data_IF_751307487132
#
_entry.id   IF_751307487132
#
_cell.length_a   1.000
_cell.length_b   1.000
_cell.length_c   1.000
_cell.angle_alpha   90.00
_cell.angle_beta   90.00
_cell.angle_gamma   90.00
#
_symmetry.space_group_name_H-M   'P 1'
#
loop_
_entity.id
_entity.type
_entity.pdbx_description
1 polymer ?
#
# COMPACT_ATOMS: atom_id res chain seq x y z
N UNK A 1 3.06 23.29 -16.17
CA UNK A 1 1.78 22.98 -15.68
C UNK A 1 2.33 21.87 -14.54
N UNK A 2 1.65 21.83 -13.61
CA UNK A 2 2.00 20.86 -12.39
C UNK A 2 2.22 20.05 -12.63
N UNK A 3 3.26 19.34 -12.52
CA UNK A 3 3.49 17.60 -12.73
C UNK A 3 3.00 16.82 -11.21
N UNK A 4 2.49 15.66 -11.95
CA UNK A 4 1.25 14.94 -10.83
C UNK A 4 2.49 14.06 -10.00
N UNK A 5 1.79 13.43 -9.09
CA UNK A 5 2.05 12.46 -8.15
C UNK A 5 1.89 10.77 -8.76
N UNK A 6 2.59 10.31 -9.33
CA UNK A 6 2.46 8.26 -10.07
C UNK A 6 2.06 7.96 -8.67
N UNK A 7 0.96 7.33 -8.76
CA UNK A 7 0.44 5.76 -7.55
C UNK A 7 0.58 4.83 -8.13
N UNK A 8 1.30 3.15 -7.80
CA UNK A 8 0.84 2.38 -8.08
C UNK A 8 0.39 1.27 -7.45
N UNK A 9 -0.70 0.15 -7.93
CA UNK A 9 -0.68 -1.15 -6.93
C UNK A 9 -1.44 -1.99 -7.53
N UNK A 10 -1.37 -3.11 -6.95
CA UNK A 10 -1.08 -4.56 -7.79
C UNK A 10 -3.05 -4.50 -8.34
N UNK A 11 -3.90 -3.74 -7.82
CA UNK A 11 -5.38 -3.98 -7.86
C UNK A 11 -5.84 -2.34 -7.54
N UNK A 12 -6.90 -2.89 -7.22
CA UNK A 12 -7.74 -1.19 -6.37
C UNK A 12 -7.57 -0.73 -5.57
N UNK A 13 -6.76 -1.54 -4.42
CA UNK A 13 -6.47 -1.75 -2.73
C UNK A 13 -5.87 -0.10 -2.17
N UNK A 14 -4.75 -0.40 -3.55
CA UNK A 14 -3.81 1.35 -3.37
C UNK A 14 -4.40 2.62 -3.30
N UNK A 15 -5.97 2.42 -3.86
CA UNK A 15 -6.48 3.66 -3.60
C UNK A 15 -6.65 4.07 -1.88
N UNK A 16 -6.69 3.55 -1.20
CA UNK A 16 -6.69 3.66 0.20
C UNK A 16 -5.41 4.22 0.18
N UNK A 17 -4.43 4.31 -0.05
CA UNK A 17 -3.31 5.32 -0.07
C UNK A 17 -3.20 6.37 -0.52
N UNK A 18 -3.72 6.29 -1.81
CA UNK A 18 -4.20 7.68 -2.94
C UNK A 18 -5.07 8.14 -2.50
N UNK A 19 -6.01 7.72 -1.78
CA UNK A 19 -7.10 8.95 -0.85
C UNK A 19 -6.13 9.23 -0.23
N UNK A 20 -5.70 8.66 0.98
CA UNK A 20 -4.74 9.29 2.22
C UNK A 20 -3.69 10.62 1.83
N UNK A 21 -3.07 10.63 0.85
CA UNK A 21 -2.45 11.32 0.12
C UNK A 21 -3.34 12.36 -0.45
N UNK A 22 -4.52 12.39 -0.93
CA UNK A 22 -4.79 13.83 -1.37
C UNK A 22 -5.92 14.27 -0.54
N UNK A 23 -6.04 13.68 0.79
CA UNK A 23 -6.40 14.42 2.22
C UNK A 23 -4.97 15.49 2.47
N UNK A 24 -3.47 14.74 2.69
CA UNK A 24 -2.83 15.63 3.27
C UNK A 24 -1.89 16.64 2.09
N UNK A 25 -2.15 16.14 1.03
CA UNK A 25 -1.71 17.28 -0.34
C UNK A 25 -3.06 17.14 -1.18
N UNK A 26 -3.94 18.36 -0.63
CA UNK A 26 -5.07 18.74 -1.36
C UNK A 26 -4.99 19.12 -2.66
N UNK A 27 -3.51 19.44 -2.42
CA UNK A 27 -3.44 20.84 -4.29
C UNK A 27 -2.41 19.77 -5.06
N UNK A 28 -2.10 18.88 -5.18
CA UNK A 28 -1.44 17.97 -5.51
C UNK A 28 -2.12 17.10 -6.81
N UNK A 29 -2.09 16.98 -8.40
CA UNK A 29 -2.26 16.24 -9.09
C UNK A 29 -1.37 15.09 -9.13
N UNK A 30 -2.79 13.59 -9.07
CA UNK A 30 -2.86 12.41 -9.07
C UNK A 30 -2.73 11.86 -10.29
N UNK A 31 -1.89 10.62 -10.54
CA UNK A 31 -2.26 9.43 -11.72
C UNK A 31 -2.21 8.30 -11.04
N UNK A 32 -3.49 7.51 -10.35
CA UNK A 32 -3.18 6.02 -10.10
C UNK A 32 -3.27 5.10 -11.28
N UNK A 33 -2.80 4.09 -10.76
CA UNK A 33 -2.19 2.71 -11.88
C UNK A 33 -2.48 1.51 -11.31
N UNK A 34 -3.76 0.93 -11.40
CA UNK A 34 -4.27 -0.05 -10.97
C UNK A 34 -4.03 -1.75 -12.00
N UNK A 35 -2.96 -2.65 -11.49
CA UNK A 35 -2.65 -3.55 -12.58
C UNK A 35 -3.81 -5.00 -12.09
N UNK A 36 -4.34 -4.64 -12.66
CA UNK A 36 -6.07 -5.35 -12.39
C UNK A 36 -5.77 -6.70 -12.82
N UNK A 37 -4.71 -6.90 -14.02
CA UNK A 37 -5.24 -7.44 -15.46
C UNK A 37 -4.42 -8.87 -14.45
N UNK A 38 -3.14 -8.74 -13.68
CA UNK A 38 -2.39 -9.52 -13.16
C UNK A 38 -2.04 -9.32 -11.71
N UNK A 39 -3.09 -8.71 -10.74
CA UNK A 39 -3.53 -9.05 -9.62
C UNK A 39 -4.15 -10.68 -9.45
N UNK A 40 -3.88 -11.40 -8.22
CA UNK A 40 -3.26 -10.61 -7.05
C UNK A 40 -1.58 -10.48 -6.92
N UNK A 41 -0.95 -10.20 -7.08
CA UNK A 41 0.45 -9.85 -6.59
C UNK A 41 0.91 -11.16 -5.39
N UNK A 42 0.23 -11.19 -4.28
CA UNK A 42 0.73 -11.90 -3.35
C UNK A 42 0.98 -13.37 -3.67
N UNK A 43 0.57 -13.74 -5.17
CA UNK A 43 0.83 -15.40 -5.25
C UNK A 43 1.74 -15.06 -6.53
N UNK A 44 2.14 -14.18 -7.02
CA UNK A 44 3.12 -13.97 -8.08
C UNK A 44 4.98 -14.73 -7.86
N UNK A 45 5.35 -14.59 -8.74
CA UNK A 45 6.82 -14.68 -8.63
C UNK A 45 7.63 -13.77 -8.16
N UNK A 46 8.74 -13.16 -8.01
CA UNK A 46 9.50 -12.11 -8.07
C UNK A 46 9.57 -11.40 -9.14
N UNK A 47 9.94 -12.21 -10.00
CA UNK A 47 10.84 -12.09 -11.31
C UNK A 47 9.30 -11.10 -12.19
N UNK A 48 8.52 -11.79 -11.68
CA UNK A 48 7.38 -11.17 -12.22
C UNK A 48 6.36 -9.47 -11.78
N UNK A 49 6.60 -9.58 -10.35
CA UNK A 49 6.41 -8.44 -9.78
C UNK A 49 7.28 -7.26 -10.04
N UNK A 50 8.61 -7.93 -10.45
CA UNK A 50 9.24 -6.53 -11.13
C UNK A 50 9.07 -6.49 -12.17
N UNK A 51 8.69 -6.82 -12.85
CA UNK A 51 8.57 -7.07 -14.39
C UNK A 51 7.37 -5.67 -14.64
N UNK A 52 6.41 -6.26 -13.69
CA UNK A 52 5.00 -5.62 -13.31
C UNK A 52 5.32 -4.00 -13.00
N UNK A 53 6.22 -3.92 -11.94
CA UNK A 53 6.78 -2.50 -11.70
C UNK A 53 7.45 -1.88 -12.30
N UNK A 54 8.37 -2.24 -13.04
CA UNK A 54 9.14 -1.48 -14.24
C UNK A 54 8.18 -0.63 -15.22
N UNK A 55 7.36 -1.84 -15.74
CA UNK A 55 6.31 -1.45 -16.89
C UNK A 55 6.15 0.19 -16.23
N UNK A 56 4.81 -0.45 -14.93
CA UNK A 56 3.81 0.47 -14.68
C UNK A 56 5.04 1.95 -14.69
N UNK A 57 6.21 2.08 -13.36
CA UNK A 57 7.44 3.01 -13.46
C UNK A 57 7.45 3.76 -15.29
N UNK A 58 7.79 3.20 -15.53
CA UNK A 58 7.83 3.63 -16.85
C UNK A 58 6.69 4.23 -17.90
N UNK A 59 5.42 3.73 -17.15
CA UNK A 59 4.44 4.35 -17.88
C UNK A 59 3.99 5.63 -17.19
N UNK A 60 4.29 5.45 -15.71
CA UNK A 60 3.87 6.70 -14.84
C UNK A 60 5.41 8.22 -15.01
N UNK A 61 6.63 7.40 -15.41
CA UNK A 61 7.47 8.29 -16.08
C UNK A 61 6.93 8.96 -17.30
N UNK A 62 6.88 8.46 -18.10
CA UNK A 62 6.43 9.13 -19.54
C UNK A 62 4.65 9.71 -19.45
N UNK A 63 4.36 9.54 -18.25
CA UNK A 63 3.35 10.67 -17.92
C UNK A 63 3.59 12.20 -17.51
N UNK A 64 4.80 11.84 -17.08
CA UNK A 64 5.35 13.13 -16.40
C UNK A 64 5.18 13.20 -14.90
N UNK A 65 4.59 12.17 -14.50
CA UNK A 65 4.80 11.95 -12.94
C UNK A 65 6.31 12.80 -12.44
N UNK A 66 6.20 13.23 -11.18
CA UNK A 66 7.13 14.01 -10.55
C UNK A 66 7.73 13.27 -9.25
N UNK A 67 7.28 12.67 -9.06
CA UNK A 67 7.72 11.13 -8.02
C UNK A 67 6.39 9.81 -7.94
N UNK A 68 7.19 8.67 -7.84
CA UNK A 68 6.21 7.61 -7.67
C UNK A 68 6.10 6.86 -6.64
N UNK A 69 4.66 6.63 -6.06
CA UNK A 69 4.93 5.89 -4.78
C UNK A 69 4.12 4.69 -5.38
N UNK A 70 5.11 3.16 -4.77
CA UNK A 70 4.41 2.09 -4.81
C UNK A 70 3.37 2.16 -3.49
N UNK A 71 2.67 1.68 -3.85
CA UNK A 71 1.29 1.61 -2.73
C UNK A 71 0.96 0.07 -2.37
N UNK A 72 1.75 -0.86 -3.15
CA UNK A 72 1.49 -2.15 -2.90
C UNK A 72 2.65 -2.34 -2.49
N UNK A 73 2.18 -3.47 -1.19
CA UNK A 73 3.19 -3.84 -0.26
C UNK A 73 4.24 -4.89 -0.83
N UNK A 74 3.10 -5.63 -1.74
CA UNK A 74 3.66 -6.88 -2.61
C UNK A 74 4.99 -6.26 -3.28
N UNK A 75 4.45 -5.21 -4.13
CA UNK A 75 5.39 -4.75 -4.78
C UNK A 75 6.31 -3.72 -4.49
N UNK A 76 6.26 -3.01 -3.34
CA UNK A 76 7.25 -2.64 -2.27
C UNK A 76 8.60 -3.30 -1.74
N UNK A 77 8.37 -4.95 -1.35
CA UNK A 77 8.81 -5.27 -1.09
C UNK A 77 9.96 -6.02 -1.75
N UNK A 78 9.36 -6.41 -3.10
CA UNK A 78 10.15 -6.82 -4.38
C UNK A 78 10.51 -6.09 -5.46
N UNK A 79 10.12 -5.34 -6.17
CA UNK A 79 10.39 -4.41 -6.73
C UNK A 79 10.46 -2.99 -6.72
N UNK A 80 10.37 -2.90 -5.70
CA UNK A 80 11.04 -1.26 -5.16
C UNK A 80 12.31 -1.12 -5.59
N UNK A 81 13.82 -2.11 -5.12
CA UNK A 81 15.61 -1.98 -5.64
C UNK A 81 15.17 -1.87 -7.24
N UNK A 82 14.79 -2.43 -7.98
CA UNK A 82 14.55 -2.58 -9.35
C UNK A 82 14.23 -1.34 -10.04
N UNK A 83 13.16 -0.64 -9.50
CA UNK A 83 12.75 0.58 -9.80
C UNK A 83 13.44 1.48 -9.79
N UNK A 84 13.87 1.49 -8.72
CA UNK A 84 14.67 2.75 -8.04
C UNK A 84 16.06 2.54 -9.18
N UNK A 85 16.85 1.77 -9.29
CA UNK A 85 18.17 1.08 -10.52
C UNK A 85 17.74 1.70 -11.68
N UNK A 86 16.66 1.04 -12.04
CA UNK A 86 16.11 1.41 -13.77
C UNK A 86 15.33 3.11 -13.80
N UNK A 87 14.88 3.62 -12.65
CA UNK A 87 14.39 5.22 -13.07
C UNK A 87 15.54 6.10 -12.71
N UNK A 88 16.50 5.52 -12.15
CA UNK A 88 17.62 6.03 -11.45
C UNK A 88 17.36 7.43 -10.50
N UNK A 89 17.83 8.54 -10.39
CA UNK A 89 18.01 9.95 -9.97
C UNK A 89 17.28 11.01 -10.48
N UNK A 90 16.01 10.50 -11.22
CA UNK A 90 14.97 11.18 -11.92
C UNK A 90 14.06 11.93 -12.05
N UNK A 91 13.54 10.37 -11.16
CA UNK A 91 12.68 10.83 -10.10
C UNK A 91 12.56 9.99 -9.37
N UNK A 92 12.13 10.70 -7.76
CA UNK A 92 12.31 10.00 -6.24
C UNK A 92 11.00 8.66 -6.55
N UNK A 93 11.58 8.01 -5.94
CA UNK A 93 10.67 6.57 -5.95
C UNK A 93 10.00 6.05 -4.14
N UNK A 94 8.95 6.07 -4.30
CA UNK A 94 8.54 5.81 -2.17
C UNK A 94 7.90 4.77 -2.58
N UNK A 95 8.01 4.06 -1.30
CA UNK A 95 7.39 2.68 -1.42
C UNK A 95 6.92 2.85 -0.02
N UNK A 96 5.43 2.00 0.83
CA UNK A 96 4.98 2.15 2.22
C UNK A 96 5.30 1.34 3.07
N UNK A 97 6.51 0.83 2.99
CA UNK A 97 7.34 -0.02 3.75
C UNK A 97 8.14 0.70 4.88
N UNK A 98 9.47 2.04 3.73
CA UNK A 98 10.27 2.45 5.24
C UNK A 98 9.52 3.44 6.09
N UNK A 99 8.40 4.05 5.29
CA UNK A 99 7.77 5.08 6.61
C UNK A 99 7.26 4.28 7.63
N UNK A 100 6.66 3.00 7.43
CA UNK A 100 6.17 2.35 8.81
C UNK A 100 7.01 1.70 9.34
N UNK A 101 8.25 1.77 9.45
CA UNK A 101 9.64 0.69 9.45
C UNK A 101 9.86 2.43 10.18
N UNK A 102 10.29 3.66 9.78
CA UNK A 102 10.75 4.22 10.24
C UNK A 102 9.71 4.98 11.49
N UNK A 103 8.20 5.07 11.40
CA UNK A 103 7.27 4.81 12.36
C UNK A 103 7.61 4.48 13.53
N UNK A 104 7.32 3.32 13.21
CA UNK A 104 7.87 2.26 14.76
C UNK A 104 8.98 2.37 15.42
N UNK A 105 9.80 2.67 14.42
CA UNK A 105 11.83 3.22 15.34
C UNK A 105 11.52 4.14 16.23
N UNK A 106 10.86 5.31 15.95
CA UNK A 106 9.95 5.99 17.15
C UNK A 106 9.25 6.01 17.95
N UNK A 107 8.52 4.88 18.09
CA UNK A 107 7.75 3.98 19.15
C UNK A 107 8.59 3.27 20.31
N UNK A 108 9.26 4.15 21.25
CA UNK A 108 10.24 3.18 22.05
C UNK A 108 9.45 2.09 23.12
N UNK A 109 8.36 2.28 23.17
CA UNK A 109 7.80 1.02 23.87
C UNK A 109 7.29 -0.16 23.22
N UNK A 110 7.36 -0.07 22.20
CA UNK A 110 7.23 -1.61 21.09
C UNK A 110 8.41 -2.66 21.56
N UNK A 111 7.94 -3.73 21.72
CA UNK A 111 8.61 -5.02 22.38
C UNK A 111 8.07 -5.86 21.42
N UNK A 112 7.46 -6.34 20.80
CA UNK A 112 6.73 -7.01 19.88
C UNK A 112 6.24 -6.67 19.11
N UNK A 113 6.39 -6.49 17.94
CA UNK A 113 5.23 -6.16 16.47
C UNK A 113 5.05 -7.14 15.71
N UNK A 114 3.40 -7.30 15.14
CA UNK A 114 2.99 -8.48 14.95
C UNK A 114 3.07 -7.42 13.18
N UNK A 115 2.88 -8.51 12.06
CA UNK A 115 2.87 -8.07 10.91
C UNK A 115 2.03 -8.69 10.31
N UNK A 116 0.51 -8.65 9.35
CA UNK A 116 -0.08 -9.14 8.45
C UNK A 116 -0.06 -8.91 7.44
N UNK A 117 0.15 -9.62 6.15
CA UNK A 117 0.60 -9.41 4.43
C UNK A 117 -0.03 -10.70 3.37
N UNK A 118 0.15 -10.11 2.42
CA UNK A 118 0.21 -11.62 1.47
C UNK A 118 1.30 -12.31 1.76
N UNK A 119 1.10 -13.85 1.10
CA UNK A 119 2.36 -14.59 1.28
C UNK A 119 3.43 -14.36 0.41
N UNK A 120 3.68 -13.42 -0.42
CA UNK A 120 4.47 -12.83 -1.21
C UNK A 120 5.57 -11.75 -0.30
N UNK A 121 4.49 -10.86 0.49
CA UNK A 121 5.18 -9.78 1.78
C UNK A 121 6.06 -10.75 2.62
N UNK A 122 5.05 -11.69 3.26
CA UNK A 122 5.82 -12.35 4.44
C UNK A 122 7.00 -13.00 3.91
N UNK A 123 7.14 -14.03 2.81
CA UNK A 123 8.22 -14.47 2.68
C UNK A 123 9.41 -13.84 2.17
N UNK A 124 9.31 -12.63 1.44
CA UNK A 124 9.64 -11.45 1.33
C UNK A 124 10.67 -11.52 2.52
N UNK A 125 10.64 -11.37 3.82
CA UNK A 125 10.72 -10.89 5.26
C UNK A 125 11.53 -9.86 5.22
N UNK A 126 10.88 -8.71 4.32
CA UNK A 126 11.32 -7.45 4.36
C UNK A 126 10.84 -6.50 5.60
N UNK A 127 10.00 -6.86 6.36
CA UNK A 127 9.53 -5.70 7.11
C UNK A 127 10.31 -6.35 8.58
N UNK A 128 10.67 -7.73 8.84
CA UNK A 128 11.65 -7.83 10.03
C UNK A 128 12.92 -7.98 9.77
N UNK A 129 13.72 -7.67 8.54
CA UNK A 129 14.59 -7.33 8.44
C UNK A 129 14.77 -5.62 8.68
N UNK A 130 13.71 -5.20 8.31
CA UNK A 130 13.87 -3.68 7.94
C UNK A 130 13.82 -2.97 9.30
N UNK A 131 12.89 -3.59 10.16
CA UNK A 131 12.58 -3.76 11.61
C UNK A 131 13.70 -3.83 12.54
N UNK A 132 13.95 -5.19 12.20
CA UNK A 132 15.62 -5.57 12.78
C UNK A 132 16.56 -4.46 13.10
N UNK A 133 17.09 -4.24 12.16
CA UNK A 133 17.23 -2.87 11.61
C UNK A 133 17.68 -1.79 12.55
N UNK A 134 16.38 -1.05 12.41
CA UNK A 134 15.60 0.13 13.23
C UNK A 134 15.90 -0.22 14.93
N UNK A 135 15.30 -1.42 14.66
CA UNK A 135 14.93 -1.62 16.25
C UNK A 135 15.62 -3.30 16.84
N UNK A 136 16.90 -3.43 17.34
CA UNK A 136 17.27 -4.53 17.16
C UNK A 136 17.28 -5.26 18.49
N UNK A 137 16.31 -4.83 19.22
CA UNK A 137 15.97 -5.40 20.27
C UNK A 137 14.10 -5.96 20.38
N UNK A 138 13.68 -5.75 19.07
CA UNK A 138 12.29 -5.39 19.08
C UNK A 138 11.87 -7.22 18.35
N UNK A 139 11.14 -8.10 18.54
CA UNK A 139 10.47 -9.20 18.30
C UNK A 139 9.60 -8.84 17.16
N UNK A 140 9.74 -9.31 15.57
CA UNK A 140 8.74 -9.34 14.96
C UNK A 140 7.88 -10.77 14.71
N UNK A 141 6.73 -10.86 14.61
CA UNK A 141 5.85 -12.24 15.04
C UNK A 141 5.10 -11.61 12.74
N UNK A 142 5.26 -12.29 12.39
CA UNK A 142 4.73 -12.79 10.86
C UNK A 142 3.68 -13.62 10.50
N UNK A 143 2.74 -12.92 9.91
CA UNK A 143 1.65 -13.96 9.71
C UNK A 143 1.13 -13.81 7.96
N UNK A 144 1.32 -14.71 7.19
CA UNK A 144 -0.05 -14.94 5.66
C UNK A 144 -1.12 -14.80 5.97
N UNK A 145 -2.03 -13.68 5.50
CA UNK A 145 -3.25 -13.87 5.70
C UNK A 145 -4.07 -13.49 4.17
N UNK A 146 -3.71 -14.97 3.64
CA UNK A 146 -4.15 -14.81 2.02
C UNK A 146 -5.66 -14.77 1.32
N UNK A 147 -6.54 -14.70 2.82
CA UNK A 147 -8.25 -14.27 2.26
C UNK A 147 -8.48 -13.51 2.75
N UNK A 148 -7.76 -12.17 3.15
CA UNK A 148 -8.41 -11.60 4.13
C UNK A 148 -8.61 -10.28 2.61
N UNK A 149 -7.86 -10.47 1.88
CA UNK A 149 -7.76 -9.53 0.44
C UNK A 149 -9.28 -9.78 0.07
N UNK A 150 -9.10 -10.71 -0.95
CA UNK A 150 -10.35 -11.28 -1.60
C UNK A 150 -11.90 -11.40 -0.96
N UNK A 151 -11.58 -11.65 0.41
CA UNK A 151 -12.54 -11.02 1.25
C UNK A 151 -13.06 -9.63 1.74
N UNK A 152 -12.71 -8.96 1.24
CA UNK A 152 -12.69 -7.09 1.38
C UNK A 152 -13.02 -6.56 -0.11
N UNK A 153 -12.16 -7.26 -1.10
CA UNK A 153 -12.61 -7.06 -2.38
C UNK A 153 -14.31 -7.13 -2.77
N UNK A 154 -14.79 -8.43 -2.46
CA UNK A 154 -16.25 -9.65 -1.97
C UNK A 154 -16.52 -8.43 -1.26
N UNK A 155 -16.35 -6.97 -0.61
CA UNK A 155 -17.64 -6.68 0.34
C UNK A 155 -18.00 -7.07 1.48
N UNK A 156 -17.05 -8.22 1.96
CA UNK A 156 -17.46 -9.37 3.21
C UNK A 156 -16.78 -8.72 4.26
N UNK A 157 -17.29 -7.45 4.83
CA UNK A 157 -16.62 -6.74 6.04
C UNK A 157 -17.57 -6.09 6.78
N UNK A 158 -17.25 -6.51 8.02
CA UNK A 158 -18.64 -5.66 9.30
C UNK A 158 -19.30 -6.84 9.37
N UNK A 159 -19.53 -8.44 9.31
CA UNK A 159 -20.32 -9.34 8.90
C UNK A 159 -19.73 -10.46 9.97
N UNK A 160 -20.48 -11.45 9.65
CA UNK A 160 -20.39 -13.03 10.58
C UNK A 160 -18.93 -13.35 9.85
N UNK A 161 -18.74 -13.03 8.73
CA UNK A 161 -17.57 -14.11 7.21
C UNK A 161 -16.59 -13.22 7.88
N UNK A 162 -16.04 -12.00 8.37
CA UNK A 162 -15.17 -11.23 8.16
C UNK A 162 -14.45 -11.74 9.69
N UNK A 163 -15.35 -11.77 10.57
CA UNK A 163 -14.97 -11.98 12.28
C UNK A 163 -14.71 -13.28 12.31
N UNK A 164 -14.79 -14.72 11.71
CA UNK A 164 -14.59 -15.76 11.39
C UNK A 164 -13.36 -15.89 10.91
N UNK A 165 -13.03 -14.94 10.11
CA UNK A 165 -11.80 -15.19 9.14
C UNK A 165 -10.50 -14.37 9.68
N UNK A 166 -10.75 -13.40 10.24
CA UNK A 166 -10.22 -12.48 11.20
C UNK A 166 -9.36 -13.37 12.59
N UNK A 167 -10.61 -13.71 12.62
CA UNK A 167 -10.34 -14.71 14.05
C UNK A 167 -9.84 -16.42 13.78
N UNK A 168 -10.16 -16.53 12.55
CA UNK A 168 -9.30 -17.93 12.34
C UNK A 168 -7.71 -17.27 11.54
N UNK A 169 -7.48 -16.15 11.74
CA UNK A 169 -5.90 -15.54 11.16
C UNK A 169 -5.14 -15.18 12.46
N UNK A 170 -5.69 -14.59 13.56
CA UNK A 170 -5.28 -14.27 14.61
C UNK A 170 -5.02 -14.78 15.73
N UNK A 171 -6.17 -15.35 15.44
CA UNK A 171 -5.74 -16.93 16.93
C UNK A 171 -4.48 -17.35 16.92
N UNK A 172 -3.74 -17.61 15.85
CA UNK A 172 -2.68 -18.29 15.70
C UNK A 172 -1.44 -17.79 16.43
N UNK A 173 -0.76 -19.10 17.23
CA UNK A 173 0.49 -19.16 17.57
C UNK A 173 1.52 -18.05 17.32
N UNK A 174 1.86 -17.63 15.89
CA UNK A 174 2.54 -17.12 15.05
C UNK A 174 2.33 -15.12 15.52
N UNK A 175 1.46 -15.14 16.19
CA UNK A 175 0.96 -13.49 16.42
C UNK A 175 0.36 -13.23 17.30
N UNK A 176 0.79 -13.73 18.69
CA UNK A 176 0.50 -13.47 19.96
C UNK A 176 1.68 -12.39 20.56
N UNK A 177 0.59 -11.60 21.59
CA UNK A 177 1.09 -10.69 22.56
C UNK A 177 1.92 -9.86 22.06
N UNK A 178 1.37 -9.30 20.90
CA UNK A 178 2.04 -8.45 20.11
C UNK A 178 1.69 -6.93 20.90
N UNK A 179 2.27 -5.90 20.54
CA UNK A 179 2.26 -4.76 21.43
C UNK A 179 1.50 -3.69 20.35
N UNK A 180 2.44 -3.94 19.00
CA UNK A 180 1.37 -3.41 17.62
C UNK A 180 1.40 -4.44 16.50
N UNK A 181 0.15 -4.01 15.58
CA UNK A 181 0.26 -4.50 14.57
C UNK A 181 0.17 -3.98 13.18
N UNK A 182 1.06 -4.11 12.62
CA UNK A 182 1.46 -3.77 10.84
C UNK A 182 0.65 -4.47 10.09
N UNK A 183 -0.81 -3.53 9.18
CA UNK A 183 -1.56 -3.80 8.28
C UNK A 183 -0.53 -3.98 6.83
N UNK A 184 -0.07 -4.62 6.56
CA UNK A 184 0.87 -4.44 5.20
C UNK A 184 0.56 -5.26 4.27
N UNK A 185 -0.69 -4.59 3.68
CA UNK A 185 -1.55 -4.69 2.37
C UNK A 185 -2.54 -3.43 2.77
N UNK A 186 -2.47 -2.95 1.46
CA UNK A 186 -3.44 -1.76 0.76
C UNK A 186 -5.23 -2.35 1.10
N UNK A 187 -5.62 -3.30 1.16
CA UNK A 187 -6.86 -4.02 1.44
C UNK A 187 -7.15 -3.60 2.97
N UNK A 188 -6.04 -3.51 4.08
CA UNK A 188 -6.67 -4.14 5.84
C UNK A 188 -6.55 -2.81 6.31
N UNK A 189 -7.01 -1.86 5.53
CA UNK A 189 -7.06 -0.52 6.37
C UNK A 189 -8.78 -0.82 6.33
N UNK A 190 -9.52 -0.92 5.30
CA UNK A 190 -11.21 -1.54 5.63
C UNK A 190 -11.67 -2.31 6.84
N UNK A 191 -10.12 -3.40 7.54
CA UNK A 191 -11.02 -4.26 8.63
C UNK A 191 -10.25 -3.62 9.50
N UNK A 192 -9.48 -2.59 9.70
CA UNK A 192 -8.85 -2.00 10.77
C UNK A 192 -9.59 -1.99 11.97
N UNK A 193 -10.67 -1.80 12.11
CA UNK A 193 -11.95 -1.83 13.47
C UNK A 193 -11.80 -2.84 13.33
N UNK A 194 -12.15 -4.07 12.94
CA UNK A 194 -12.65 -5.28 13.62
C UNK A 194 -11.30 -6.15 14.18
N UNK A 195 -10.38 -5.57 13.20
CA UNK A 195 -8.89 -6.43 13.83
C UNK A 195 -8.86 -5.23 15.50
N UNK A 196 -9.36 -4.16 15.90
CA UNK A 196 -9.04 -3.61 16.73
C UNK A 196 -9.66 -4.39 17.95
N UNK A 197 -11.62 -4.34 17.12
CA UNK A 197 -12.03 -5.21 18.30
C UNK A 197 -11.53 -7.03 18.80
N UNK A 198 -11.03 -7.52 17.85
CA UNK A 198 -10.76 -8.69 18.21
C UNK A 198 -9.60 -8.55 19.37
N UNK A 199 -8.65 -7.77 19.14
CA UNK A 199 -7.72 -7.84 20.57
C UNK A 199 -8.25 -6.91 21.81
N UNK A 200 -9.30 -6.34 21.57
CA UNK A 200 -10.01 -5.53 22.63
C UNK A 200 -9.61 -4.25 22.69
N UNK A 201 -9.09 -3.94 22.05
CA UNK A 201 -8.22 -2.41 21.88
C UNK A 201 -6.87 -2.22 22.43
N UNK A 202 -6.44 -3.16 23.08
CA UNK A 202 -5.04 -3.63 23.23
C UNK A 202 -4.17 -3.82 22.60
N UNK A 203 -3.85 -3.86 21.23
CA UNK A 203 -2.94 -4.05 20.61
C UNK A 203 -3.36 -2.42 19.66
N UNK A 204 -2.36 -1.55 19.66
CA UNK A 204 -2.22 -0.76 18.51
C UNK A 204 -2.02 -1.02 17.12
N UNK A 205 -3.56 -1.10 16.51
CA UNK A 205 -3.53 -1.09 14.44
C UNK A 205 -3.03 -0.32 13.98
N UNK A 206 -1.94 -0.34 13.61
CA UNK A 206 -1.50 0.90 12.62
C UNK A 206 -1.81 1.22 11.11
N UNK A 207 -2.24 2.41 11.19
CA UNK A 207 -3.03 2.89 10.12
C UNK A 207 -1.94 3.56 9.23
N UNK A 208 -1.70 2.36 8.43
CA UNK A 208 -0.69 2.30 7.31
C UNK A 208 -0.51 3.10 5.83
N UNK A 209 -2.06 3.54 6.05
CA UNK A 209 -1.93 4.51 4.74
C UNK A 209 -1.70 6.04 4.66
N UNK A 210 -2.07 6.15 6.26
CA UNK A 210 -2.18 7.67 6.42
C UNK A 210 -0.25 8.61 7.36
N UNK A 211 0.21 7.06 7.85
CA UNK A 211 1.63 7.29 7.84
C UNK A 211 2.38 7.89 6.63
N UNK A 212 1.96 6.36 5.45
CA UNK A 212 3.06 7.04 4.00
C UNK A 212 2.33 8.17 3.60
N UNK A 213 1.19 8.68 3.36
CA UNK A 213 0.87 9.92 3.29
C UNK A 213 1.88 10.96 3.94
N UNK A 214 1.68 11.06 4.90
CA UNK A 214 2.57 11.67 6.17
C UNK A 214 3.71 11.83 5.03
N UNK A 215 4.50 10.61 5.09
CA UNK A 215 5.79 10.49 4.72
C UNK A 215 5.96 11.33 3.25
N UNK A 216 4.83 10.74 2.46
CA UNK A 216 5.30 11.24 1.10
C UNK A 216 4.79 12.68 0.46
N UNK A 217 4.61 13.94 2.06
CA UNK A 217 4.05 15.09 2.02
C UNK A 217 5.76 15.07 2.45
N UNK A 218 6.34 14.35 3.60
CA UNK A 218 7.61 14.92 4.02
C UNK A 218 8.45 15.32 2.91
N UNK A 219 8.90 14.00 2.24
CA UNK A 219 9.55 13.70 1.38
C UNK A 219 9.74 14.54 -0.10
N UNK A 220 8.08 14.82 -0.42
CA UNK A 220 7.80 15.78 -1.32
C UNK A 220 8.45 17.56 -0.95
N UNK A 221 8.16 17.70 0.47
CA UNK A 221 8.39 18.82 1.10
C UNK A 221 10.11 19.11 0.43
N UNK A 222 11.05 18.12 1.05
CA UNK A 222 11.85 18.29 1.60
C UNK A 222 13.07 18.49 0.17
N UNK A 223 12.08 18.03 -0.95
CA UNK A 223 12.54 17.66 -2.13
C UNK A 223 12.02 19.38 -3.19
N UNK A 224 11.25 19.60 -2.68
CA UNK A 224 10.99 21.00 -2.71
C UNK A 224 10.02 20.97 -4.05
N UNK A 225 9.31 19.88 -4.14
CA UNK A 225 8.52 19.33 -5.57
C UNK A 225 6.96 19.65 -5.26
N UNK A 226 6.73 19.98 -4.33
CA UNK A 226 5.04 20.35 -3.50
C UNK A 226 4.86 21.46 -4.78
N UNK A 227 3.13 21.11 -5.55
CA UNK A 227 2.74 22.53 -6.01
C UNK A 227 2.23 23.39 -5.06
N UNK A 228 2.92 24.64 -5.94
CA UNK A 228 2.69 26.20 -5.12
C UNK A 228 1.26 26.36 -5.94
N UNK A 229 0.53 26.36 -6.70
CA UNK A 229 -0.62 26.49 -7.16
C UNK A 229 -1.52 26.02 -6.07
N UNK A 230 -2.76 26.24 -6.20
CA UNK A 230 -3.78 25.96 -5.56
C UNK A 230 -5.14 26.45 -6.55
N UNK A 231 -5.02 25.66 -8.12
CA UNK A 231 -5.64 25.52 -8.60
C UNK A 231 -6.18 23.88 -8.23
N UNK A 232 -7.40 23.80 -8.82
CA UNK A 232 -8.57 22.41 -8.65
C UNK A 232 -7.37 21.33 -8.82
N UNK A 233 -7.29 20.43 -8.22
CA UNK A 233 -6.23 19.54 -8.32
C UNK A 233 -6.73 17.90 -9.65
N UNK A 234 -6.23 17.49 -10.60
CA UNK A 234 -6.64 16.71 -11.57
C UNK A 234 -6.56 15.53 -11.21
N UNK A 235 -7.66 14.22 -10.86
CA UNK A 235 -7.10 12.87 -10.53
C UNK A 235 -7.28 12.21 -12.05
N UNK A 236 -6.82 11.41 -11.95
CA UNK A 236 -6.72 10.13 -13.16
C UNK A 236 -6.53 8.91 -12.50
N UNK A 237 -7.20 7.93 -12.89
CA UNK A 237 -7.29 6.60 -12.24
C UNK A 237 -7.26 5.58 -13.56
N UNK A 238 -6.11 5.20 -13.74
CA UNK A 238 -5.85 4.05 -14.83
C UNK A 238 -6.02 3.11 -14.24
N UNK A 239 -6.74 1.61 -15.12
CA UNK A 239 -6.24 0.11 -14.94
C UNK A 239 -5.78 -0.57 -15.81
N UNK A 240 -5.48 -1.76 -15.86
CA UNK A 240 -4.89 -2.24 -16.79
C UNK A 240 -5.88 -3.17 -17.11
N UNK A 241 -7.04 -3.57 -17.08
CA UNK A 241 -8.08 -4.76 -17.32
C UNK A 241 -9.32 -3.72 -16.34
N UNK A 242 -10.62 -3.92 -16.46
CA UNK A 242 -11.56 -2.85 -16.09
C UNK A 242 -12.71 -3.66 -16.25
N UNK A 243 -13.59 -4.32 -15.02
CA UNK A 243 -14.71 -4.92 -15.19
C UNK A 243 -15.97 -3.94 -14.28
N UNK A 244 -17.13 -3.88 -14.40
CA UNK A 244 -18.12 -3.27 -13.77
C UNK A 244 -18.12 -3.18 -12.00
N UNK A 245 -17.74 -4.63 -11.66
CA UNK A 245 -17.18 -5.15 -10.47
C UNK A 245 -16.36 -4.18 -10.08
N UNK A 246 -15.05 -3.77 -10.21
CA UNK A 246 -13.73 -2.80 -9.67
C UNK A 246 -14.39 -1.74 -10.07
N UNK A 247 -15.20 -1.12 -10.66
CA UNK A 247 -16.00 0.03 -10.81
C UNK A 247 -16.86 0.59 -9.03
N UNK A 248 -17.39 -0.84 -9.35
CA UNK A 248 -18.53 -0.47 -7.95
C UNK A 248 -17.46 -0.50 -6.67
N UNK A 249 -16.32 -1.35 -6.56
CA UNK A 249 -15.39 -1.44 -5.63
C UNK A 249 -14.35 -0.65 -5.60
N UNK A 250 -14.38 0.39 -6.18
CA UNK A 250 -13.65 1.86 -5.98
C UNK A 250 -13.83 2.24 -4.75
N UNK A 251 -15.57 2.32 -4.47
CA UNK A 251 -16.25 3.61 -3.76
C UNK A 251 -15.32 2.92 -1.86
N UNK A 252 -15.14 1.39 -1.87
CA UNK A 252 -14.86 1.18 -0.59
C UNK A 252 -13.58 1.62 0.20
N UNK A 253 -12.79 1.94 -1.30
CA UNK A 253 -11.27 2.42 -1.40
C UNK A 253 -11.04 4.08 -1.63
N UNK A 254 -11.48 4.70 -1.94
CA UNK A 254 -12.15 6.12 -2.14
C UNK A 254 -13.00 6.39 -2.24
N UNK A 255 -13.01 7.54 -1.14
CA UNK A 255 -14.47 8.46 -1.07
C UNK A 255 -15.21 8.82 -1.53
N UNK A 256 -14.64 9.35 -2.72
CA UNK A 256 -15.57 10.13 -3.56
C UNK A 256 -15.58 9.18 -5.47
N UNK A 257 -17.02 9.47 -5.38
CA UNK A 257 -17.16 8.18 -7.16
C UNK A 257 -15.89 8.85 -7.90
N UNK A 258 -15.21 7.67 -8.57
CA UNK A 258 -14.02 7.72 -9.20
C UNK A 258 -14.46 6.79 -10.99
N UNK A 259 -13.85 7.35 -11.74
CA UNK A 259 -14.33 6.72 -13.11
C UNK A 259 -13.18 5.87 -13.54
N UNK A 260 -12.45 5.02 -13.64
CA UNK A 260 -11.51 3.79 -14.00
C UNK A 260 -11.77 4.51 -15.63
N UNK A 261 -10.55 4.51 -15.97
CA UNK A 261 -9.87 4.08 -17.82
C UNK A 261 -9.20 3.09 -17.45
N UNK A 262 -9.20 2.51 -18.45
CA UNK A 262 -8.28 1.33 -19.01
C UNK A 262 -7.26 1.23 -19.78
N UNK A 263 -6.08 1.32 -19.55
CA UNK A 263 -4.71 1.25 -19.98
C UNK A 263 -4.23 0.49 -20.19
N UNK A 264 -3.90 -0.24 -21.16
CA UNK A 264 -3.25 -1.07 -21.56
C UNK A 264 -1.46 -0.99 -22.20
N UNK A 265 -0.44 -1.23 -21.17
CA UNK A 265 0.44 -1.12 -21.15
C UNK A 265 1.80 -2.26 -21.33
N UNK A 266 0.92 -3.26 -21.62
CA UNK A 266 1.75 -5.03 -21.62
C UNK A 266 1.93 -5.37 -23.31
N UNK A 267 0.91 -4.43 -24.14
CA UNK A 267 1.35 -4.57 -25.53
C UNK A 267 2.54 -4.55 -26.37
N UNK A 268 3.38 -3.78 -26.09
CA UNK A 268 4.84 -3.45 -26.36
C UNK A 268 5.69 -4.19 -25.64
#
# INVERSE_FOLDING_TARGET
MQSPIGIFDSGIGGLTVANAIRKVLPHENLIYFGDTAHMPYGDKSAEAIKYYSLKIGKFLQAQGCKAIVIACNTASSLGFSDLKEFLGDKIPILNVIDPVVEFCAQQKHYKKIGVIATKATIKSDIYAKKIKIAMPNVTVQSLATPLLAPMIEEGFFENNISKTIINAYLSSAKIKNIDSLILACTHYPLIRKEIGEYYNNSVEILNTAEIVADDVKRQLTNLNLLNSVTEKPKYQFYVSDKTSSFETSTQLFFEDKISLTQKNIWSE
#
